data_IF_754071803091
#
_entry.id   IF_754071803091
#
_cell.length_a   1.000
_cell.length_b   1.000
_cell.length_c   1.000
_cell.angle_alpha   90.00
_cell.angle_beta   90.00
_cell.angle_gamma   90.00
#
_symmetry.space_group_name_H-M   'P 1'
#
loop_
_entity.id
_entity.type
_entity.pdbx_description
1 polymer ?
#
# COMPACT_ATOMS: atom_id res chain seq x y z
N UNK A 1 4.87 -8.04 -7.69
CA UNK A 1 4.70 -8.88 -6.69
C UNK A 1 3.55 -8.33 -5.64
N UNK A 2 4.13 -7.63 -4.61
CA UNK A 2 3.13 -7.35 -3.29
C UNK A 2 2.43 -6.06 -3.81
N UNK A 3 1.97 -5.21 -4.82
CA UNK A 3 1.57 -4.35 -5.56
C UNK A 3 0.12 -4.94 -6.33
N UNK A 4 0.25 -6.40 -6.70
CA UNK A 4 -0.74 -6.96 -7.15
C UNK A 4 -1.36 -7.60 -5.86
N UNK A 5 -1.31 -8.13 -5.23
CA UNK A 5 -1.83 -9.13 -3.56
C UNK A 5 -2.64 -7.50 -3.39
N UNK A 6 -2.10 -6.81 -3.10
CA UNK A 6 -2.62 -5.55 -2.17
C UNK A 6 -3.92 -4.94 -2.74
N UNK A 7 -3.50 -5.01 -4.27
CA UNK A 7 -4.91 -4.85 -4.98
C UNK A 7 -6.29 -5.86 -5.16
N UNK A 8 -5.93 -6.92 -4.77
CA UNK A 8 -6.78 -8.05 -4.51
C UNK A 8 -7.48 -7.94 -3.24
N UNK A 9 -6.82 -7.60 -2.19
CA UNK A 9 -7.75 -6.90 -1.09
C UNK A 9 -9.13 -6.37 -1.27
N UNK A 10 -8.88 -5.01 -1.82
CA UNK A 10 -10.26 -3.91 -2.08
C UNK A 10 -10.76 -4.51 -3.06
N UNK A 11 -10.57 -5.24 -4.19
CA UNK A 11 -11.11 -6.16 -5.17
C UNK A 11 -12.08 -6.92 -4.83
N UNK A 12 -11.87 -8.21 -3.43
CA UNK A 12 -12.57 -8.84 -2.99
C UNK A 12 -13.83 -8.34 -1.65
N UNK A 13 -12.78 -7.59 -0.97
CA UNK A 13 -14.21 -6.81 -0.23
C UNK A 13 -15.75 -6.06 -0.94
N UNK A 14 -15.28 -4.86 -2.02
CA UNK A 14 -16.35 -4.51 -2.54
C UNK A 14 -17.27 -5.79 -3.08
N UNK A 15 -16.40 -6.85 -3.72
CA UNK A 15 -17.72 -7.37 -3.94
C UNK A 15 -18.65 -7.99 -3.18
N UNK A 16 -18.33 -8.61 -1.47
CA UNK A 16 -19.13 -8.18 -0.47
C UNK A 16 -19.68 -7.42 0.01
N UNK A 17 -19.17 -6.45 0.15
CA UNK A 17 -19.83 -4.96 -0.06
C UNK A 17 -21.30 -4.90 -0.67
N UNK A 18 -21.17 -5.49 -2.08
CA UNK A 18 -22.28 -4.65 -3.19
C UNK A 18 -23.29 -6.17 -3.32
N UNK A 19 -22.77 -7.13 -3.15
CA UNK A 19 -23.57 -8.49 -2.75
C UNK A 19 -24.39 -8.39 -1.50
N UNK A 20 -23.81 -8.01 -0.17
CA UNK A 20 -24.74 -7.57 1.20
C UNK A 20 -25.90 -6.49 0.73
N UNK A 21 -25.63 -5.56 -0.35
CA UNK A 21 -26.65 -4.62 -0.66
C UNK A 21 -27.48 -5.50 -1.58
N UNK A 22 -27.06 -5.87 -2.84
CA UNK A 22 -27.85 -6.26 -3.63
C UNK A 22 -29.12 -7.10 -3.02
N UNK A 23 -28.59 -8.11 -2.03
CA UNK A 23 -29.60 -9.20 -1.15
C UNK A 23 -30.10 -8.41 -0.14
N UNK A 24 -30.37 -6.99 -0.12
CA UNK A 24 -30.68 -6.32 0.84
C UNK A 24 -30.88 -6.69 2.52
N UNK A 25 -29.71 -7.30 2.97
CA UNK A 25 -29.41 -8.33 4.15
C UNK A 25 -29.62 -6.96 5.16
N UNK A 26 -29.07 -5.71 4.75
CA UNK A 26 -29.31 -4.31 5.54
C UNK A 26 -30.80 -4.02 6.27
N UNK A 27 -32.02 -4.42 5.36
CA UNK A 27 -32.99 -3.85 5.61
C UNK A 27 -33.38 -5.10 6.89
N UNK A 28 -33.45 -6.63 6.86
CA UNK A 28 -33.30 -7.77 7.92
C UNK A 28 -32.50 -7.01 8.95
N UNK A 29 -31.51 -6.99 8.94
CA UNK A 29 -30.81 -6.31 10.25
C UNK A 29 -31.39 -4.94 10.90
N UNK A 30 -31.43 -4.18 10.23
CA UNK A 30 -32.28 -3.19 10.36
C UNK A 30 -33.82 -3.32 10.90
N UNK A 31 -34.46 -4.07 10.53
CA UNK A 31 -35.80 -4.31 11.45
C UNK A 31 -36.02 -5.57 12.67
N UNK A 32 -34.68 -6.13 12.51
CA UNK A 32 -34.15 -6.85 14.03
C UNK A 32 -33.62 -5.92 15.20
N UNK A 33 -33.94 -4.41 14.95
CA UNK A 33 -34.23 -3.80 15.89
C UNK A 33 -32.12 -2.66 15.73
N UNK A 34 -31.40 -3.40 15.51
CA UNK A 34 -29.93 -3.19 14.83
C UNK A 34 -29.95 -1.25 14.56
N UNK A 35 -29.02 -0.38 15.04
CA UNK A 35 -28.60 0.44 14.52
C UNK A 35 -28.14 0.86 13.74
N UNK A 36 -28.21 1.82 12.70
CA UNK A 36 -27.60 2.05 11.83
C UNK A 36 -26.25 2.06 11.53
N UNK A 37 -25.88 2.96 12.66
CA UNK A 37 -24.40 3.07 12.46
C UNK A 37 -23.26 1.92 13.68
N UNK A 38 -23.80 1.11 14.22
CA UNK A 38 -24.45 -0.58 15.09
C UNK A 38 -23.66 -1.25 13.50
N UNK A 39 -24.22 -1.24 12.66
CA UNK A 39 -24.62 -2.10 11.59
C UNK A 39 -23.15 -1.63 10.71
N UNK A 40 -23.03 -0.69 10.32
CA UNK A 40 -21.41 -0.26 9.39
C UNK A 40 -20.02 -0.30 10.09
N UNK A 41 -20.41 -0.01 11.63
CA UNK A 41 -19.32 -0.27 12.46
C UNK A 41 -18.76 -1.52 12.19
N UNK A 42 -19.75 -2.45 12.83
CA UNK A 42 -19.40 -3.80 12.85
C UNK A 42 -19.15 -4.52 11.64
N UNK A 43 -19.13 -4.32 10.76
CA UNK A 43 -19.18 -4.66 8.80
C UNK A 43 -17.82 -4.36 9.38
N UNK A 44 -17.47 -2.60 9.27
CA UNK A 44 -16.37 -2.35 9.16
C UNK A 44 -14.94 -3.00 9.90
N UNK A 45 -15.29 -3.03 11.09
CA UNK A 45 -14.48 -3.70 12.32
C UNK A 45 -13.98 -5.24 11.76
N UNK A 46 -14.91 -5.95 11.13
CA UNK A 46 -14.84 -7.47 10.57
C UNK A 46 -14.28 -7.09 9.25
N UNK A 47 -14.38 -6.24 8.39
CA UNK A 47 -13.49 -6.55 7.44
C UNK A 47 -11.87 -6.36 7.20
N UNK A 48 -11.89 -5.07 8.46
CA UNK A 48 -10.21 -4.99 8.73
C UNK A 48 -9.74 -5.62 8.78
N UNK A 49 -9.97 -6.63 10.04
CA UNK A 49 -9.95 -8.21 10.90
C UNK A 49 -9.56 -9.05 9.62
N UNK A 50 -10.12 -9.12 9.05
CA UNK A 50 -10.46 -10.14 7.68
C UNK A 50 -9.16 -9.76 6.47
N UNK A 51 -9.03 -8.17 6.54
CA UNK A 51 -7.91 -8.20 5.81
C UNK A 51 -6.69 -8.18 6.19
N UNK A 52 -6.44 -8.47 7.51
CA UNK A 52 -4.92 -8.75 8.54
C UNK A 52 -4.35 -10.53 7.64
N UNK A 53 -5.41 -11.45 7.38
CA UNK A 53 -5.28 -12.63 7.21
C UNK A 53 -4.17 -12.62 5.69
N UNK A 54 -4.73 -12.17 4.67
CA UNK A 54 -4.11 -11.59 3.34
C UNK A 54 -2.52 -10.69 3.97
N UNK A 55 -2.27 -10.00 4.49
CA UNK A 55 -1.59 -9.03 5.26
C UNK A 55 -0.70 -9.90 5.49
N UNK A 56 -0.93 -10.96 6.59
CA UNK A 56 -0.03 -11.27 7.24
C UNK A 56 1.05 -12.75 6.39
N UNK A 57 -0.06 -13.38 5.11
CA UNK A 57 0.86 -14.08 4.57
C UNK A 57 1.35 -13.26 3.40
N UNK A 58 1.43 -11.56 3.14
CA UNK A 58 2.39 -11.02 2.50
C UNK A 58 3.29 -10.90 3.05
N UNK A 59 3.66 -10.76 4.59
CA UNK A 59 4.50 -10.21 5.45
C UNK A 59 5.41 -11.87 5.63
N UNK A 60 5.01 -12.97 5.66
CA UNK A 60 5.29 -13.73 5.79
C UNK A 60 6.30 -14.46 4.66
N UNK A 61 5.65 -13.90 3.64
CA UNK A 61 6.31 -14.35 2.22
C UNK A 61 7.78 -13.42 2.33
N UNK A 62 7.65 -11.85 2.57
CA UNK A 62 8.85 -11.16 2.34
C UNK A 62 9.64 -11.50 3.63
N UNK A 63 9.18 -11.76 4.67
CA UNK A 63 10.21 -12.79 5.14
C UNK A 63 10.85 -13.53 5.06
N UNK A 64 10.30 -14.59 4.50
CA UNK A 64 11.02 -16.00 3.78
C UNK A 64 12.02 -15.62 2.93
N UNK A 65 11.35 -14.75 1.80
CA UNK A 65 12.71 -14.19 1.02
C UNK A 65 13.78 -13.15 1.16
N UNK A 66 13.82 -12.79 2.55
CA UNK A 66 14.48 -12.05 3.21
C UNK A 66 14.27 -10.47 2.46
N UNK A 67 13.45 -10.05 2.00
CA UNK A 67 13.20 -8.63 1.37
C UNK A 67 12.14 -7.74 2.86
N UNK A 68 12.26 -8.73 4.01
CA UNK A 68 11.26 -7.73 4.76
C UNK A 68 12.60 -6.25 5.14
N UNK A 69 12.21 -4.92 5.19
CA UNK A 69 12.76 -4.22 5.52
C UNK A 69 12.30 -3.88 6.98
N UNK A 70 12.98 -2.79 7.77
CA UNK A 70 12.75 -1.97 8.73
C UNK A 70 11.68 -1.10 8.71
N UNK A 71 10.71 -1.00 9.39
CA UNK A 71 9.68 -0.25 9.38
C UNK A 71 8.38 -0.39 8.14
N UNK A 72 8.48 -1.28 7.15
CA UNK A 72 7.50 -1.63 6.42
C UNK A 72 5.93 -2.37 7.13
N UNK A 73 6.38 -2.98 8.17
CA UNK A 73 5.41 -3.52 9.01
C UNK A 73 4.19 -2.27 9.59
N UNK A 74 4.88 -0.96 10.08
CA UNK A 74 3.79 -0.14 10.21
C UNK A 74 2.91 0.51 9.17
N UNK A 75 3.76 0.14 7.89
CA UNK A 75 2.71 0.40 6.85
C UNK A 75 1.58 -0.62 6.35
N UNK A 76 1.59 -1.88 6.48
CA UNK A 76 0.91 -3.03 6.65
C UNK A 76 0.13 -2.98 7.78
N UNK A 77 0.12 -2.27 9.08
CA UNK A 77 -0.67 -2.33 10.30
C UNK A 77 -1.33 -1.13 9.58
N UNK A 78 -1.31 0.31 8.94
CA UNK A 78 -1.96 0.76 8.95
C UNK A 78 -3.24 0.79 7.45
N UNK A 79 -2.68 -0.28 6.44
CA UNK A 79 -3.15 -0.36 5.54
C UNK A 79 -4.55 -1.11 5.56
N UNK A 80 -4.98 -2.02 6.20
CA UNK A 80 -6.17 -2.16 6.28
C UNK A 80 -7.54 -1.10 7.08
N UNK A 81 -6.81 -0.57 7.80
CA UNK A 81 -7.98 0.98 8.19
C UNK A 81 -7.74 1.63 7.89
N UNK A 82 -7.27 1.98 6.53
CA UNK A 82 -7.52 2.72 5.08
C UNK A 82 -7.99 2.35 4.24
N UNK A 83 -7.64 1.20 3.80
CA UNK A 83 -8.27 0.65 2.45
C UNK A 83 -9.92 0.41 2.44
N UNK A 84 -10.18 -0.28 3.71
CA UNK A 84 -11.44 -0.65 3.75
C UNK A 84 -12.45 0.42 4.12
N UNK A 85 -12.09 1.77 4.47
CA UNK A 85 -13.10 2.66 3.94
C UNK A 85 -13.22 3.30 2.80
N UNK A 86 -12.20 3.39 2.51
CA UNK A 86 -11.81 3.42 0.88
C UNK A 86 -12.81 3.05 -0.12
N UNK A 87 -12.38 1.57 0.59
CA UNK A 87 -13.17 0.71 -0.82
C UNK A 87 -15.33 0.76 -0.19
N UNK A 88 -15.41 1.10 1.00
CA UNK A 88 -16.65 1.26 1.50
C UNK A 88 -17.49 2.92 0.52
N UNK A 89 -16.35 3.91 0.63
CA UNK A 89 -16.62 4.91 0.07
C UNK A 89 -16.95 4.52 -1.81
N UNK A 90 -16.09 4.08 -2.36
CA UNK A 90 -16.07 3.75 -3.40
C UNK A 90 -16.91 2.57 -4.15
N UNK A 91 -17.48 2.15 -3.33
CA UNK A 91 -18.79 1.19 -3.49
C UNK A 91 -20.15 1.60 -4.30
N UNK A 92 -19.65 3.49 -3.31
CA UNK A 92 -21.43 4.04 -3.14
C UNK A 92 -21.43 4.04 -4.76
N UNK A 93 -20.03 3.93 -5.82
CA UNK A 93 -20.11 4.64 -7.32
C UNK A 93 -20.75 3.57 -8.11
N UNK A 94 -20.77 2.52 -7.65
CA UNK A 94 -21.09 1.35 -8.53
C UNK A 94 -22.11 1.03 -8.20
N UNK A 95 -23.32 0.19 -9.33
CA UNK A 95 -24.41 -0.37 -8.69
C UNK A 95 -24.46 -2.02 -9.11
N UNK A 96 -23.39 -2.51 -10.15
CA UNK A 96 -22.99 -4.02 -10.26
C UNK A 96 -21.75 -3.95 -9.56
N UNK A 97 -21.55 -5.59 -8.94
CA UNK A 97 -20.41 -6.10 -8.13
C UNK A 97 -19.46 -6.37 -8.83
N UNK A 98 -19.59 -6.95 -9.95
CA UNK A 98 -18.54 -7.57 -11.50
C UNK A 98 -17.96 -6.33 -11.53
N UNK A 99 -18.46 -4.66 -12.15
CA UNK A 99 -18.05 -3.84 -13.11
C UNK A 99 -17.32 -2.69 -11.74
N UNK A 100 -17.72 -3.09 -10.22
CA UNK A 100 -17.26 -2.39 -9.24
C UNK A 100 -15.89 -3.59 -8.89
N UNK A 101 -15.98 -4.57 -9.32
CA UNK A 101 -14.54 -5.49 -8.62
C UNK A 101 -13.42 -5.20 -10.12
N UNK A 102 -13.84 -5.12 -11.47
CA UNK A 102 -13.13 -4.55 -12.00
C UNK A 102 -12.52 -3.13 -12.38
N UNK A 103 -13.25 -2.51 -11.73
CA UNK A 103 -12.93 -0.98 -11.54
C UNK A 103 -12.10 -0.73 -10.25
N UNK A 104 -12.21 -1.70 -9.05
CA UNK A 104 -11.72 -1.62 -7.98
C UNK A 104 -10.23 -2.04 -8.01
N UNK A 105 -10.21 -3.46 -8.88
CA UNK A 105 -9.00 -3.91 -9.37
C UNK A 105 -7.75 -3.04 -9.68
N UNK A 106 -9.00 -2.60 -10.93
CA UNK A 106 -7.75 -1.90 -12.17
C UNK A 106 -7.11 -0.20 -11.17
N UNK A 107 -7.66 0.15 -10.63
CA UNK A 107 -7.75 1.51 -9.89
C UNK A 107 -6.05 1.19 -8.67
N UNK A 108 -6.61 0.28 -7.82
CA UNK A 108 -5.51 -0.23 -7.05
C UNK A 108 -4.36 -1.17 -7.82
N UNK A 109 -4.43 -1.07 -8.87
CA UNK A 109 -2.97 -1.74 -9.74
C UNK A 109 -2.39 -0.85 -10.26
N UNK A 110 -3.18 0.02 -11.28
CA UNK A 110 -2.70 1.35 -11.98
C UNK A 110 -1.89 2.52 -10.80
N UNK A 111 -2.92 2.56 -9.94
CA UNK A 111 -2.06 3.19 -8.86
C UNK A 111 -0.66 3.12 -7.89
N UNK A 112 -1.17 1.51 -7.69
CA UNK A 112 -0.23 0.69 -6.47
C UNK A 112 1.10 0.76 -7.39
N UNK A 113 0.66 -0.14 -8.52
CA UNK A 113 2.24 -0.69 -9.05
C UNK A 113 2.72 0.54 -10.45
N UNK A 114 1.94 0.77 -11.52
CA UNK A 114 2.10 2.07 -12.18
C UNK A 114 2.44 3.43 -11.34
N UNK A 115 1.61 3.40 -11.01
CA UNK A 115 1.98 4.96 -10.34
C UNK A 115 3.01 4.92 -9.50
N UNK A 116 3.31 4.18 -8.89
CA UNK A 116 4.76 3.94 -7.87
C UNK A 116 5.77 3.89 -9.16
N UNK A 117 5.82 3.02 -9.97
CA UNK A 117 6.99 3.29 -11.14
C UNK A 117 7.44 4.58 -11.48
N UNK A 118 6.51 4.91 -12.01
CA UNK A 118 6.39 6.15 -12.45
C UNK A 118 7.02 7.26 -11.59
N UNK A 119 6.26 7.73 -10.58
CA UNK A 119 6.80 8.38 -9.05
C UNK A 119 8.10 7.77 -9.10
N UNK A 120 8.31 7.25 -8.65
CA UNK A 120 9.95 6.54 -8.50
C UNK A 120 11.02 6.80 -9.51
N UNK A 121 11.04 6.02 -10.23
CA UNK A 121 11.65 6.57 -11.76
C UNK A 121 11.87 8.23 -11.62
N UNK A 122 10.77 9.33 -11.69
CA UNK A 122 10.67 10.63 -11.42
C UNK A 122 11.69 11.01 -10.40
N UNK A 123 11.71 10.70 -9.72
CA UNK A 123 12.38 11.09 -8.52
C UNK A 123 13.26 10.51 -8.42
N UNK A 124 13.82 9.61 -9.74
CA UNK A 124 15.55 9.76 -9.78
C UNK A 124 15.97 10.66 -10.68
N UNK A 125 15.14 11.51 -11.60
CA UNK A 125 15.57 12.67 -12.23
C UNK A 125 15.50 13.80 -11.44
N UNK A 126 16.80 14.55 -11.57
CA UNK A 126 16.86 16.30 -10.75
C UNK A 126 15.88 16.84 -10.98
N UNK A 127 15.79 17.04 -12.52
CA UNK A 127 14.92 18.09 -13.33
C UNK A 127 13.26 17.78 -12.84
N UNK A 128 13.07 16.29 -12.97
CA UNK A 128 11.82 16.12 -12.72
C UNK A 128 11.21 15.67 -10.88
N UNK A 129 11.88 16.44 -10.30
CA UNK A 129 11.92 16.69 -8.50
C UNK A 129 10.31 16.96 -8.29
N UNK A 130 9.75 18.10 -9.28
CA UNK A 130 8.53 19.04 -9.07
C UNK A 130 7.62 18.49 -9.76
N UNK A 131 7.78 17.70 -9.94
CA UNK A 131 6.48 16.74 -10.90
C UNK A 131 6.47 15.25 -10.17
N UNK A 132 7.09 14.77 -10.10
CA UNK A 132 7.45 13.79 -8.80
C UNK A 132 6.80 14.01 -7.52
N UNK A 133 6.83 15.04 -7.07
CA UNK A 133 6.47 15.37 -6.26
C UNK A 133 4.81 15.59 -6.20
N UNK A 134 4.50 16.14 -7.21
CA UNK A 134 2.98 16.63 -7.34
C UNK A 134 2.21 14.94 -7.79
N UNK A 135 3.23 14.50 -8.56
CA UNK A 135 2.49 13.25 -8.69
C UNK A 135 2.40 12.17 -7.13
N UNK A 136 3.18 12.04 -6.19
CA UNK A 136 2.61 12.06 -4.97
C UNK A 136 2.03 12.09 -4.31
N UNK A 137 1.94 13.77 -4.08
CA UNK A 137 0.58 14.38 -3.99
C UNK A 137 -0.76 13.67 -3.96
N UNK A 138 -0.96 13.46 -5.26
CA UNK A 138 -2.11 12.68 -5.97
C UNK A 138 -2.45 11.52 -5.96
N UNK A 139 -1.38 10.79 -5.98
CA UNK A 139 -2.03 9.22 -5.66
C UNK A 139 -1.34 8.96 -4.40
N UNK A 140 -1.40 9.72 -3.31
CA UNK A 140 -1.62 9.18 -1.82
C UNK A 140 -2.79 8.71 -1.59
N UNK A 141 -3.73 9.58 -2.10
CA UNK A 141 -5.34 9.39 -1.99
C UNK A 141 -5.52 7.81 -2.22
N UNK A 142 -5.35 6.80 -3.46
CA UNK A 142 -5.07 5.85 -2.85
C UNK A 142 -4.14 4.97 -1.86
N UNK A 143 -4.62 4.03 -1.28
CA UNK A 143 -3.80 3.56 0.08
C UNK A 143 -3.23 2.38 -0.43
N UNK A 144 -3.19 1.31 -1.41
CA UNK A 144 -2.25 1.00 -2.40
C UNK A 144 -0.89 1.64 -2.81
N UNK A 145 -1.05 2.97 -3.35
CA UNK A 145 0.28 3.62 -3.29
C UNK A 145 1.00 3.88 -2.35
N UNK A 146 0.70 4.09 -1.36
CA UNK A 146 0.96 4.25 -0.17
C UNK A 146 1.82 3.34 0.35
N UNK A 147 1.27 2.35 0.43
CA UNK A 147 2.20 0.80 0.58
C UNK A 147 3.67 0.62 -0.30
N UNK A 148 2.68 0.53 -1.49
CA UNK A 148 4.04 -0.17 -3.14
C UNK A 148 5.01 0.87 -2.85
N UNK A 149 5.19 2.50 -2.99
CA UNK A 149 5.79 3.17 -2.80
C UNK A 149 6.71 3.52 -1.48
N UNK A 150 6.72 3.26 -0.13
CA UNK A 150 7.09 2.67 0.58
C UNK A 150 8.33 1.32 0.47
N UNK A 151 7.87 0.73 -0.01
CA UNK A 151 8.21 -0.58 0.33
C UNK A 151 9.15 -0.19 -0.76
N UNK A 152 9.19 0.51 -2.03
CA UNK A 152 10.16 0.50 -3.27
C UNK A 152 11.69 1.48 -2.35
N UNK A 153 10.67 2.65 -1.88
CA UNK A 153 11.88 3.84 -1.27
C UNK A 153 12.82 2.84 0.03
N UNK A 154 12.15 2.11 0.47
CA UNK A 154 12.56 1.14 1.70
C UNK A 154 13.94 0.13 1.19
N UNK A 155 13.74 -0.38 -0.46
CA UNK A 155 14.00 -1.01 -0.81
C UNK A 155 15.70 -0.60 -1.44
N UNK A 156 15.42 0.44 -2.35
CA UNK A 156 16.36 1.11 -2.72
C UNK A 156 17.15 1.76 -2.03
N UNK A 157 16.86 2.49 -0.19
CA UNK A 157 17.71 2.38 0.33
C UNK A 157 18.78 1.81 0.97
N UNK A 158 18.43 0.59 0.92
CA UNK A 158 18.70 -0.95 1.12
C UNK A 158 19.86 -1.60 0.36
N UNK A 159 19.74 -1.08 -0.72
CA UNK A 159 20.64 -1.35 -1.86
C UNK A 159 21.89 -0.10 -1.73
N UNK A 160 21.35 0.83 -1.59
CA UNK A 160 22.59 2.26 -1.25
C UNK A 160 23.53 1.80 0.19
N UNK A 161 22.84 1.21 0.55
CA UNK A 161 24.00 0.71 2.21
C UNK A 161 24.91 -0.27 1.50
N UNK A 162 24.08 -1.15 1.09
CA UNK A 162 24.87 -2.56 0.95
C UNK A 162 26.07 -2.34 -0.27
N UNK A 163 25.67 -1.12 -1.54
CA UNK A 163 27.07 -0.75 -1.87
C UNK A 163 27.91 -0.24 -1.51
N UNK A 164 27.36 0.64 -0.19
CA UNK A 164 28.91 1.68 0.51
C UNK A 164 29.18 0.77 1.13
N UNK A 165 29.25 -0.33 2.07
CA UNK A 165 29.57 -1.08 2.53
C UNK A 165 30.77 -2.00 1.97
N UNK A 166 30.12 -2.23 0.45
CA UNK A 166 31.39 -3.35 0.01
C UNK A 166 32.28 -2.57 -0.98
N UNK A 167 32.32 -1.01 -1.18
CA UNK A 167 33.13 -0.55 -1.33
C UNK A 167 34.18 0.13 -0.70
N UNK A 168 33.41 -0.20 0.59
CA UNK A 168 34.69 0.43 1.84
C UNK A 168 35.86 -0.75 2.57
N UNK A 169 34.77 -2.27 2.26
CA UNK A 169 35.84 -3.01 2.21
C UNK A 169 36.73 -3.70 0.93
N UNK A 170 36.76 -2.81 0.24
CA UNK A 170 37.04 -3.66 -0.97
C UNK A 170 38.64 -2.14 -1.85
N UNK A 171 38.29 -1.04 -1.13
CA UNK A 171 39.17 -0.46 -1.75
C UNK A 171 40.22 0.39 -0.58
N UNK A 172 41.39 0.14 -1.11
CA UNK A 172 42.36 1.02 -0.25
C UNK A 172 42.39 2.42 -0.92
N UNK A 173 41.66 3.32 -0.26
CA UNK A 173 41.54 4.96 -0.15
C UNK A 173 42.92 5.32 -1.19
N UNK A 174 42.41 6.00 -2.35
CA UNK A 174 43.68 6.53 -3.09
C UNK A 174 43.74 7.61 -2.76
N UNK A 175 43.34 8.00 -1.59
CA UNK A 175 43.38 10.00 -1.20
C UNK A 175 43.58 9.42 0.07
N UNK A 176 44.67 9.93 0.38
CA UNK A 176 44.59 10.05 2.50
C UNK A 176 44.10 11.48 2.82
N UNK A 177 43.21 11.28 3.44
CA UNK A 177 42.50 12.44 4.12
C UNK A 177 43.91 13.25 4.76
N UNK A 178 43.93 14.88 4.44
CA UNK A 178 45.01 15.22 4.87
C UNK A 178 44.81 15.28 6.58
N UNK A 179 45.75 15.00 7.73
CA UNK A 179 45.36 15.17 8.72
C UNK A 179 45.23 16.58 9.46
N UNK A 180 44.82 17.56 9.59
CA UNK A 180 44.55 18.76 10.40
C UNK A 180 45.93 18.89 11.71
N UNK A 181 46.74 19.91 11.24
CA UNK A 181 47.98 20.36 11.79
C UNK A 181 47.23 20.72 13.36
N UNK A 182 47.92 20.85 14.17
CA UNK A 182 47.30 20.95 15.41
C UNK A 182 47.76 22.34 15.69
N UNK A 183 46.85 23.68 15.85
CA UNK A 183 46.96 24.98 16.39
C UNK A 183 48.00 24.97 17.62
#
# INVERSE_FOLDING_TARGET
MVAVALALIPCVMIQFVLNEREKQLKHQQLLSGMSLAGYWTSNMLFDILMAYIPIGLIILLMYVFGKFYDGIWVMFLLYPPAVVPFTYVTSFIFESDITAQICTLFIHFVFGAIGTAVTFSCQQIPEMMYVADMLRWFFTIVPSFCVTHSILWSASGSLVVSSRGQSDTGGKDPYPIPRKLPS
#
